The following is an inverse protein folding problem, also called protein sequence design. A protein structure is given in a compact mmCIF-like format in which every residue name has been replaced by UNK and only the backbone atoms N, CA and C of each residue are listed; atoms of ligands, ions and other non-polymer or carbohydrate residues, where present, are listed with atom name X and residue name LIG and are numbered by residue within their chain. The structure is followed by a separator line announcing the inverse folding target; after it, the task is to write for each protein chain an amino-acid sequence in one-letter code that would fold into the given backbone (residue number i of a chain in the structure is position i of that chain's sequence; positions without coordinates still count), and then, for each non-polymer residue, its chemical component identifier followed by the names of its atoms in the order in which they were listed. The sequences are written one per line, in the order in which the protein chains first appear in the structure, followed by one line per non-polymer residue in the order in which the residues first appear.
data_IF_408310145907
#
_entry.id   IF_408310145907
#
_cell.length_a   1.000
_cell.length_b   1.000
_cell.length_c   1.000
_cell.angle_alpha   90.00
_cell.angle_beta   90.00
_cell.angle_gamma   90.00
#
_symmetry.space_group_name_H-M   'P 1'
#
loop_
_entity.id
_entity.type
_entity.pdbx_description
1 polymer ?
#
# COMPACT_ATOMS: atom_id res chain seq x y z
N UNK A 1 -1.96 -8.60 22.63
CA UNK A 1 -1.08 -7.54 22.37
C UNK A 1 -1.59 -6.50 22.93
N UNK A 2 -1.10 -5.60 23.64
CA UNK A 2 -1.88 -4.55 24.27
C UNK A 2 -2.21 -3.78 23.45
N UNK A 3 -3.35 -2.91 23.51
CA UNK A 3 -3.33 -1.93 22.86
C UNK A 3 -2.74 -0.76 23.27
N UNK A 4 -1.79 -0.23 21.61
CA UNK A 4 -0.76 1.09 21.97
C UNK A 4 -1.79 2.15 23.04
N UNK A 5 -0.61 3.05 23.68
CA UNK A 5 -1.54 4.20 23.93
C UNK A 5 -1.77 5.47 23.18
N UNK A 6 -2.74 5.88 23.45
CA UNK A 6 -3.14 7.15 22.65
C UNK A 6 -2.23 8.29 22.07
N UNK A 7 -1.93 7.97 20.75
CA UNK A 7 -0.73 8.77 19.95
C UNK A 7 0.21 7.92 19.80
N UNK A 8 0.47 6.50 19.99
CA UNK A 8 1.26 5.63 19.63
C UNK A 8 1.14 5.16 17.99
N UNK A 9 1.85 5.59 16.79
CA UNK A 9 1.60 4.87 15.78
C UNK A 9 1.64 3.22 16.06
N UNK A 10 1.19 2.72 15.14
CA UNK A 10 1.09 1.15 14.87
C UNK A 10 2.40 0.77 14.10
N UNK A 11 3.12 -0.50 14.84
CA UNK A 11 4.25 -1.00 14.22
C UNK A 11 3.68 -2.22 13.49
N UNK A 12 4.17 -2.13 11.88
CA UNK A 12 3.88 -3.35 11.12
C UNK A 12 5.12 -3.83 10.98
N UNK A 13 5.04 -5.26 10.19
CA UNK A 13 5.95 -6.18 10.03
C UNK A 13 5.72 -6.37 8.16
N UNK A 14 6.77 -6.15 7.58
CA UNK A 14 6.39 -6.38 6.32
C UNK A 14 6.76 -8.00 5.89
N UNK A 15 5.95 -9.25 5.32
CA UNK A 15 6.52 -10.18 4.97
C UNK A 15 6.75 -9.86 3.41
N UNK A 16 8.40 -10.01 3.11
CA UNK A 16 8.72 -10.42 1.77
C UNK A 16 9.78 -12.08 1.20
N UNK A 17 8.89 -12.25 -0.03
CA UNK A 17 9.12 -13.19 -0.65
C UNK A 17 9.82 -13.12 -1.75
N UNK A 18 10.99 -14.02 -2.25
CA UNK A 18 11.42 -13.78 -3.48
C UNK A 18 10.69 -14.92 -4.23
N UNK A 19 10.33 -14.45 -5.27
CA UNK A 19 9.52 -15.45 -6.22
C UNK A 19 8.07 -14.72 -6.53
N UNK A 20 7.03 -15.35 -7.03
CA UNK A 20 5.57 -15.15 -7.29
C UNK A 20 4.69 -15.63 -6.81
N UNK A 21 3.72 -14.87 -5.81
CA UNK A 21 2.47 -15.78 -5.43
C UNK A 21 1.53 -15.86 -6.23
N UNK A 22 1.23 -17.26 -6.40
CA UNK A 22 0.11 -17.72 -7.29
C UNK A 22 -1.22 -18.09 -6.60
N UNK A 23 -2.52 -17.84 -6.76
CA UNK A 23 -3.26 -18.18 -6.37
C UNK A 23 -4.18 -19.10 -7.27
N UNK A 24 -4.83 -19.71 -7.28
CA UNK A 24 -5.37 -21.65 -7.59
C UNK A 24 -6.50 -20.28 -8.16
N UNK A 25 -7.06 -20.43 -9.58
CA UNK A 25 -8.27 -19.87 -9.96
C UNK A 25 -8.30 -18.53 -10.12
N UNK A 26 -9.71 -17.73 -10.60
CA UNK A 26 -10.24 -16.35 -10.96
C UNK A 26 -10.62 -15.89 -9.57
N UNK A 27 -9.75 -16.06 -8.69
CA UNK A 27 -9.51 -15.45 -7.34
C UNK A 27 -9.44 -14.40 -6.78
N UNK A 28 -9.56 -13.12 -6.33
CA UNK A 28 -8.70 -11.85 -5.69
C UNK A 28 -7.97 -12.53 -4.30
N UNK A 29 -6.53 -12.26 -4.11
CA UNK A 29 -5.58 -12.75 -2.86
C UNK A 29 -6.38 -12.09 -1.47
N UNK A 30 -7.29 -11.30 -1.61
CA UNK A 30 -7.61 -10.42 -0.99
C UNK A 30 -8.22 -11.37 0.14
N UNK A 31 -8.69 -11.15 1.76
CA UNK A 31 -9.00 -12.11 2.62
C UNK A 31 -9.02 -13.93 2.50
N UNK A 32 -8.06 -14.32 1.52
CA UNK A 32 -8.11 -15.76 1.37
C UNK A 32 -6.77 -15.71 2.26
N UNK A 33 -6.88 -17.20 3.02
CA UNK A 33 -5.93 -17.88 3.97
C UNK A 33 -5.20 -18.29 2.95
N UNK A 34 -3.66 -17.99 2.58
CA UNK A 34 -2.84 -18.13 2.12
C UNK A 34 -1.64 -19.17 2.50
N UNK A 35 -1.42 -19.04 4.12
CA UNK A 35 -0.51 -20.28 4.72
C UNK A 35 -0.31 -19.58 6.44
N UNK A 36 0.64 -20.41 7.21
CA UNK A 36 1.02 -20.51 8.47
C UNK A 36 2.35 -19.75 8.12
N UNK A 37 2.32 -18.92 9.34
CA UNK A 37 3.66 -18.04 9.93
C UNK A 37 3.58 -18.51 10.92
N UNK A 38 5.07 -19.45 11.05
CA UNK A 38 5.32 -19.98 12.82
C UNK A 38 7.05 -19.45 12.98
N UNK A 39 7.34 -19.42 14.36
CA UNK A 39 8.45 -19.31 14.93
C UNK A 39 8.99 -20.27 15.23
N UNK A 40 10.63 -20.54 15.14
CA UNK A 40 11.26 -21.91 16.10
C UNK A 40 11.55 -21.28 17.35
N UNK A 41 11.67 -21.96 18.20
CA UNK A 41 12.75 -21.90 19.41
C UNK A 41 13.93 -20.42 19.47
N UNK A 42 14.05 -20.47 18.58
CA UNK A 42 15.46 -19.70 18.16
C UNK A 42 14.85 -18.56 17.26
N UNK A 43 13.51 -17.54 17.77
CA UNK A 43 13.00 -16.78 16.79
C UNK A 43 13.04 -16.97 15.09
N UNK A 44 13.24 -17.49 14.50
CA UNK A 44 13.43 -18.02 13.08
C UNK A 44 12.28 -17.91 12.31
N UNK A 45 11.88 -17.26 11.17
CA UNK A 45 10.71 -17.83 10.50
C UNK A 45 10.20 -18.59 10.34
N UNK A 46 9.35 -19.75 9.54
CA UNK A 46 8.86 -20.49 9.06
C UNK A 46 7.89 -20.32 8.19
N UNK A 47 7.57 -19.84 6.89
CA UNK A 47 6.68 -20.05 6.48
C UNK A 47 6.07 -21.00 5.82
N UNK A 48 4.98 -21.35 5.94
CA UNK A 48 3.74 -22.60 5.18
C UNK A 48 2.73 -22.54 4.47
N UNK A 49 2.87 -22.43 2.80
CA UNK A 49 1.96 -21.85 1.54
C UNK A 49 2.10 -23.29 0.80
N UNK A 50 0.40 -23.57 0.87
CA UNK A 50 0.16 -24.66 -0.24
C UNK A 50 1.20 -26.04 0.47
N UNK A 51 2.28 -26.54 -0.51
CA UNK A 51 2.77 -27.74 -0.20
C UNK A 51 4.38 -27.05 -0.12
N UNK A 52 4.71 -25.73 0.06
CA UNK A 52 5.67 -25.36 0.69
C UNK A 52 6.29 -24.71 1.82
N UNK A 53 7.49 -25.39 2.21
CA UNK A 53 7.69 -24.74 3.17
C UNK A 53 8.68 -24.06 2.82
N UNK A 54 9.14 -22.59 3.63
CA UNK A 54 10.04 -21.26 3.34
C UNK A 54 10.90 -21.59 4.55
N UNK A 55 11.69 -20.87 4.76
CA UNK A 55 12.52 -20.78 6.05
C UNK A 55 13.18 -19.77 5.81
N UNK A 56 12.82 -18.66 7.03
CA UNK A 56 13.37 -16.65 6.83
C UNK A 56 14.03 -16.79 7.49
N UNK A 57 14.18 -15.13 7.87
CA UNK A 57 14.72 -14.61 8.88
C UNK A 57 14.20 -13.15 9.06
N UNK A 58 14.35 -12.46 10.32
CA UNK A 58 13.97 -11.47 10.88
C UNK A 58 15.01 -10.09 10.27
N UNK A 59 14.77 -9.16 9.98
CA UNK A 59 15.97 -8.37 9.41
C UNK A 59 15.16 -7.08 9.92
N UNK A 60 16.09 -6.36 10.31
CA UNK A 60 15.53 -4.93 10.30
C UNK A 60 16.14 -3.83 9.08
N UNK A 61 15.38 -3.00 8.97
CA UNK A 61 15.11 -2.09 7.86
C UNK A 61 15.96 -0.53 8.33
N UNK A 62 16.98 -0.41 7.84
CA UNK A 62 17.78 0.83 8.09
C UNK A 62 16.96 1.88 8.08
N UNK A 63 16.16 2.04 7.05
CA UNK A 63 15.52 2.95 6.48
C UNK A 63 13.88 2.81 6.85
N UNK A 64 13.03 2.82 7.99
CA UNK A 64 12.08 2.76 8.43
C UNK A 64 11.18 2.85 7.06
N UNK A 65 10.01 2.19 7.04
CA UNK A 65 8.89 2.37 5.69
C UNK A 65 7.45 2.89 6.69
N UNK A 66 7.24 4.06 6.03
CA UNK A 66 5.50 4.86 6.51
C UNK A 66 4.64 3.85 5.61
N UNK A 67 3.77 3.23 6.36
CA UNK A 67 2.44 2.86 5.74
C UNK A 67 1.40 3.93 5.46
N UNK A 68 1.21 4.56 4.38
CA UNK A 68 0.20 6.04 4.12
C UNK A 68 -0.74 5.06 2.97
N UNK A 69 -2.02 5.64 3.49
CA UNK A 69 -3.18 5.63 3.11
C UNK A 69 -3.81 6.53 2.20
N UNK A 70 -3.78 7.00 0.83
CA UNK A 70 -4.04 8.00 0.21
C UNK A 70 -5.79 8.38 0.55
N UNK A 71 -6.16 9.30 1.11
CA UNK A 71 -7.66 9.92 1.24
C UNK A 71 -8.12 10.20 -0.06
N UNK A 72 -8.52 9.35 -0.93
CA UNK A 72 -9.47 9.66 -1.56
C UNK A 72 -10.38 10.74 -1.47
N UNK A 73 -10.61 11.89 -2.11
CA UNK A 73 -11.52 13.07 -2.18
C UNK A 73 -12.72 12.90 -3.10
N UNK A 74 -13.33 11.59 -2.81
CA UNK A 74 -14.88 11.68 -2.89
C UNK A 74 -15.64 12.42 -2.88
N UNK A 75 -15.82 13.74 -4.13
CA UNK A 75 -16.44 14.83 -3.49
C UNK A 75 -17.64 14.44 -2.83
N UNK A 76 -17.99 14.72 -1.76
CA UNK A 76 -19.32 14.37 -1.13
C UNK A 76 -20.50 15.82 -1.49
N UNK A 77 -20.43 15.73 -3.37
CA UNK A 77 -21.32 16.43 -4.06
C UNK A 77 -22.43 15.02 -4.43
N UNK A 78 -23.57 15.94 -4.16
CA UNK A 78 -24.68 14.66 -4.71
C UNK A 78 -25.01 13.36 -3.22
N UNK A 79 -25.40 14.68 -1.95
CA UNK A 79 -26.89 13.85 -1.43
C UNK A 79 -27.25 15.53 -0.71
N UNK A 80 -27.63 16.49 -1.09
CA UNK A 80 -28.75 16.91 -1.00
C UNK A 80 -29.18 18.13 -2.43
N UNK A 81 -30.87 17.60 -2.02
CA UNK A 81 -31.47 18.86 -3.10
C UNK A 81 -31.68 17.93 -4.13
N UNK A 82 -33.02 17.41 -3.94
CA UNK A 82 -33.89 17.32 -5.26
C UNK A 82 -34.91 17.93 -4.59
N UNK A 83 -34.97 19.40 -5.11
CA UNK A 83 -36.53 20.08 -5.34
C UNK A 83 -35.46 20.95 -6.56
N UNK A 84 -36.28 21.17 -7.82
CA UNK A 84 -37.23 21.78 -8.50
C UNK A 84 -36.71 23.19 -8.07
N UNK A 85 -36.37 24.23 -8.82
CA UNK A 85 -36.44 24.42 -10.50
C UNK A 85 -35.02 25.63 -10.89
N UNK A 86 -35.39 25.59 -12.07
CA UNK A 86 -34.73 26.72 -13.26
C UNK A 86 -33.75 27.57 -13.15
N UNK A 87 -32.51 27.19 -14.19
CA UNK A 87 -32.15 28.28 -15.27
C UNK A 87 -31.15 27.41 -15.97
N UNK A 88 -31.04 27.39 -17.22
CA UNK A 88 -29.76 27.35 -18.41
C UNK A 88 -29.09 27.83 -18.25
N UNK A 89 -27.92 26.89 -19.43
CA UNK A 89 -26.73 27.61 -19.64
C UNK A 89 -25.20 27.01 -18.95
N UNK A 90 -24.13 25.71 -19.27
CA UNK A 90 -23.43 25.69 -20.13
C UNK A 90 -22.52 24.38 -20.42
N UNK A 91 -22.68 24.08 -21.68
CA UNK A 91 -22.12 22.72 -22.63
C UNK A 91 -20.82 23.28 -21.87
N UNK A 92 -19.79 22.06 -21.52
CA UNK A 92 -18.56 21.51 -22.44
C UNK A 92 -17.70 20.31 -21.36
N UNK A 93 -18.23 19.15 -21.93
CA UNK A 93 -17.17 18.44 -21.85
C UNK A 93 -15.55 18.73 -21.87
N UNK A 94 -14.59 18.42 -20.71
CA UNK A 94 -13.60 18.09 -21.51
C UNK A 94 -12.47 17.17 -20.75
N UNK A 95 -12.61 15.83 -21.50
CA UNK A 95 -11.51 14.98 -20.57
C UNK A 95 -10.07 15.28 -20.88
N UNK A 96 -9.16 15.58 -20.35
CA UNK A 96 -8.02 15.88 -20.67
C UNK A 96 -6.72 15.29 -20.16
N UNK A 97 -7.18 14.10 -20.44
CA UNK A 97 -6.12 12.41 -20.81
C UNK A 97 -5.32 12.55 -21.99
N UNK A 98 -4.33 13.56 -22.26
CA UNK A 98 -3.54 13.76 -23.12
C UNK A 98 -2.60 15.16 -23.36
N UNK A 99 -2.01 15.01 -22.29
CA UNK A 99 -0.66 15.90 -22.26
C UNK A 99 0.73 15.65 -21.88
N UNK A 100 1.51 14.41 -22.28
CA UNK A 100 2.59 14.73 -23.03
C UNK A 100 3.68 15.15 -22.34
N UNK A 101 4.58 14.29 -21.65
CA UNK A 101 6.32 14.26 -21.98
C UNK A 101 6.81 15.45 -22.24
N UNK A 102 7.59 16.03 -21.61
CA UNK A 102 8.74 16.89 -21.89
C UNK A 102 9.39 16.38 -20.63
N UNK A 103 10.88 15.66 -21.23
CA UNK A 103 11.75 14.93 -20.76
C UNK A 103 13.03 16.60 -20.31
N UNK A 104 13.97 16.95 -19.26
CA UNK A 104 15.16 16.87 -18.80
C UNK A 104 15.49 17.32 -17.71
N UNK A 105 16.10 16.55 -16.68
CA UNK A 105 17.41 16.70 -15.73
C UNK A 105 18.09 17.81 -15.64
N UNK A 106 18.64 18.37 -14.58
CA UNK A 106 19.94 18.96 -14.28
C UNK A 106 19.83 20.10 -14.48
N UNK A 107 19.73 21.27 -13.23
CA UNK A 107 20.57 22.15 -12.51
C UNK A 107 20.36 22.52 -10.72
N UNK A 108 20.55 22.19 -10.14
CA UNK A 108 20.37 22.95 -8.81
C UNK A 108 19.88 24.39 -8.43
N UNK A 109 19.10 24.54 -7.50
CA UNK A 109 19.14 25.78 -6.72
C UNK A 109 18.56 27.13 -7.20
N UNK A 110 16.99 27.35 -7.23
CA UNK A 110 17.19 28.69 -6.64
C UNK A 110 15.51 28.65 -5.98
N UNK A 111 15.17 28.69 -5.27
CA UNK A 111 13.77 28.95 -4.41
C UNK A 111 13.67 30.52 -4.46
N UNK A 112 13.16 31.09 -5.53
CA UNK A 112 12.80 32.20 -6.28
C UNK A 112 11.07 32.58 -6.22
N UNK A 113 10.56 32.87 -4.70
CA UNK A 113 9.45 34.25 -4.50
C UNK A 113 8.98 34.66 -5.51
N UNK A 114 7.77 34.11 -5.99
CA UNK A 114 6.37 34.90 -6.49
C UNK A 114 5.46 33.84 -6.16
N UNK A 115 4.76 34.00 -4.94
CA UNK A 115 3.36 33.76 -4.89
C UNK A 115 2.84 35.37 -4.02
N UNK A 116 2.85 36.37 -4.68
CA UNK A 116 2.06 37.87 -4.80
C UNK A 116 1.69 38.19 -5.54
N UNK A 117 1.07 37.18 -6.62
CA UNK A 117 0.00 38.10 -7.73
C UNK A 117 -1.28 37.20 -7.62
N UNK A 118 -2.41 37.79 -6.68
CA UNK A 118 -3.92 37.22 -6.63
C UNK A 118 -5.04 37.36 -8.03
N UNK A 119 -4.61 36.54 -8.93
CA UNK A 119 -5.68 36.27 -10.02
C UNK A 119 -6.73 34.81 -9.72
N UNK A 120 -7.57 35.46 -9.18
CA UNK A 120 -8.78 35.05 -8.38
C UNK A 120 -9.02 33.98 -9.73
N UNK A 121 -8.53 32.89 -9.70
CA UNK A 121 -9.13 31.28 -10.46
C UNK A 121 -9.65 30.80 -9.78
N UNK A 122 -10.69 30.06 -9.60
CA UNK A 122 -11.32 29.03 -8.74
C UNK A 122 -11.39 28.26 -9.67
N UNK A 123 -9.81 27.66 -9.46
CA UNK A 123 -9.38 26.77 -9.88
C UNK A 123 -9.21 25.37 -8.64
N UNK A 124 -9.99 24.92 -8.04
CA UNK A 124 -9.80 24.14 -6.76
C UNK A 124 -8.66 23.25 -7.26
N UNK A 125 -7.34 23.36 -6.70
CA UNK A 125 -6.24 23.26 -7.04
C UNK A 125 -6.86 21.18 -5.93
N UNK A 126 -6.56 19.84 -6.70
CA UNK A 126 -6.83 19.23 -5.94
C UNK A 126 -6.29 18.77 -4.45
N UNK A 127 -6.94 18.85 -3.43
CA UNK A 127 -5.91 18.42 -2.06
C UNK A 127 -5.81 17.42 -1.93
N UNK A 128 -4.48 16.85 -1.75
CA UNK A 128 -3.99 15.64 -1.69
C UNK A 128 -3.59 15.72 -0.52
N UNK A 129 -4.60 14.32 0.16
CA UNK A 129 -4.22 14.31 1.59
C UNK A 129 -4.30 12.56 2.01
N UNK A 130 -2.72 12.24 2.79
CA UNK A 130 -2.70 10.95 3.01
C UNK A 130 -2.74 10.64 4.49
N UNK A 131 -3.23 9.45 5.03
CA UNK A 131 -3.27 9.16 6.47
C UNK A 131 -2.12 7.95 6.84
N UNK A 132 -1.73 8.74 8.15
CA UNK A 132 -0.20 7.50 8.00
C UNK A 132 -0.74 6.71 9.07
N UNK A 133 -0.75 5.28 8.96
CA UNK A 133 -1.47 4.39 9.37
C UNK A 133 -0.62 2.80 10.13
N UNK A 134 0.83 3.11 10.15
CA UNK A 134 1.89 2.28 10.53
C UNK A 134 3.61 2.58 10.25
N UNK A 135 3.91 2.48 11.04
CA UNK A 135 5.59 2.66 11.09
C UNK A 135 6.15 1.08 10.54
N UNK A 136 6.93 0.33 9.90
CA UNK A 136 7.95 -0.91 9.37
C UNK A 136 9.18 -0.53 10.16
N UNK A 137 9.94 -1.06 10.89
CA UNK A 137 11.32 -0.89 11.36
C UNK A 137 11.83 -2.22 10.58
N UNK A 138 11.05 -3.68 10.79
CA UNK A 138 11.48 -4.71 10.64
C UNK A 138 10.97 -5.46 9.83
N UNK A 139 11.44 -6.51 8.71
CA UNK A 139 10.96 -7.19 8.03
C UNK A 139 11.52 -8.94 8.25
N UNK A 140 10.36 -9.55 7.50
CA UNK A 140 10.11 -11.12 7.76
C UNK A 140 10.65 -11.36 6.16
N UNK A 141 11.89 -11.80 6.06
CA UNK A 141 12.69 -12.21 4.56
C UNK A 141 12.72 -13.65 4.03
N UNK A 142 11.85 -14.10 3.64
CA UNK A 142 12.37 -15.56 2.61
C UNK A 142 12.66 -15.55 1.01
N UNK A 143 14.28 -15.35 1.28
CA UNK A 143 15.14 -15.80 0.18
C UNK A 143 15.28 -17.09 -0.28
N UNK A 144 15.67 -17.42 0.42
CA UNK A 144 15.88 -19.24 0.21
C UNK A 144 14.70 -19.59 -0.33
N UNK A 145 14.92 -20.70 -1.81
CA UNK A 145 14.21 -21.66 -2.74
C UNK A 145 12.92 -22.55 -1.88
N UNK A 146 11.61 -22.39 -1.98
CA UNK A 146 10.79 -23.10 -1.43
C UNK A 146 10.85 -24.57 -1.12
N UNK A 147 10.89 -25.29 -0.39
CA UNK A 147 10.96 -26.50 0.09
C UNK A 147 10.09 -27.32 -0.27
N UNK A 148 9.58 -28.14 -1.17
CA UNK A 148 8.49 -29.16 -0.88
C UNK A 148 8.16 -29.82 0.79
N UNK A 149 7.13 -29.98 1.05
CA UNK A 149 7.16 -30.64 2.55
C UNK A 149 6.99 -32.63 2.25
N UNK A 150 8.22 -32.95 2.92
CA UNK A 150 8.49 -34.38 2.63
C UNK A 150 7.50 -34.34 4.04
N UNK A 151 6.50 -35.56 3.86
CA UNK A 151 5.68 -36.34 4.99
C UNK A 151 6.48 -37.45 4.74
N UNK A 152 7.22 -38.07 6.27
CA UNK A 152 7.53 -39.18 6.19
C UNK A 152 6.28 -40.21 6.94
N UNK A 153 5.60 -40.44 6.17
CA UNK A 153 4.60 -41.26 6.85
C UNK A 153 4.87 -42.95 7.18
N UNK A 154 4.84 -43.01 8.47
CA UNK A 154 6.03 -44.55 8.92
C UNK A 154 5.11 -45.18 8.64
N UNK A 155 5.58 -46.31 7.48
CA UNK A 155 4.43 -47.39 7.14
C UNK A 155 4.23 -48.28 8.01
N UNK A 156 2.25 -48.01 8.20
CA UNK A 156 1.89 -49.18 9.60
C UNK A 156 2.68 -50.43 9.43
N UNK A 157 3.65 -51.16 10.01
CA UNK A 157 3.73 -52.55 9.67
C UNK A 157 2.59 -53.61 10.16
#
# INVERSE_FOLDING_TARGET
MLPNAEGDIEEWCIVELQGDLEVRGDRMMDGQFIGDLLYNKYGQPILIIGHHILQGRCQKIDKPLLVMEKCCTRGKQQQQRRTQDDDEDNETMLDVSQVSHLDSSIASSNRTVLDSTVAVEHKTVPKTEYLVRAVVRQKVLFKARPKPIIANVAKSV
#
